data_IF_117768384261
#
_entry.id   IF_117768384261
#
_cell.length_a   1.000
_cell.length_b   1.000
_cell.length_c   1.000
_cell.angle_alpha   90.00
_cell.angle_beta   90.00
_cell.angle_gamma   90.00
#
_symmetry.space_group_name_H-M   'P 1'
#
loop_
_entity.id
_entity.type
_entity.pdbx_description
1 polymer ?
#
# COMPACT_ATOMS: atom_id res chain seq x y z
N UNK A 1 -19.69 13.93 -5.60
CA UNK A 1 -19.10 12.24 -5.72
C UNK A 1 -17.58 12.24 -6.03
N UNK A 2 -17.59 13.15 -7.11
CA UNK A 2 -16.04 13.41 -7.33
C UNK A 2 -15.31 14.24 -6.03
N UNK A 3 -15.89 15.55 -4.92
CA UNK A 3 -15.21 16.41 -4.05
C UNK A 3 -14.79 15.35 -3.27
N UNK A 4 -16.23 14.22 -2.90
CA UNK A 4 -15.20 13.38 -1.72
C UNK A 4 -13.87 12.19 -1.82
N UNK A 5 -14.25 12.02 -3.60
CA UNK A 5 -12.72 11.34 -3.50
C UNK A 5 -11.98 12.29 -3.49
N UNK A 6 -11.63 13.57 -3.75
CA UNK A 6 -10.89 14.59 -3.49
C UNK A 6 -10.78 14.60 -2.70
N UNK A 7 -10.96 14.82 -1.37
CA UNK A 7 -11.00 15.40 -0.18
C UNK A 7 -10.71 14.19 0.30
N UNK A 8 -11.41 12.73 0.92
CA UNK A 8 -10.34 11.72 1.12
C UNK A 8 -9.09 11.45 0.52
N UNK A 9 -8.71 11.45 -0.63
CA UNK A 9 -7.25 11.10 -0.99
C UNK A 9 -6.29 12.53 -0.31
N UNK A 10 -7.01 13.87 -0.49
CA UNK A 10 -5.87 14.56 0.52
C UNK A 10 -5.64 14.65 1.78
N UNK A 11 -6.94 14.39 2.20
CA UNK A 11 -6.81 14.31 3.58
C UNK A 11 -5.44 12.57 3.98
N UNK A 12 -5.93 11.36 3.67
CA UNK A 12 -5.27 10.35 3.36
C UNK A 12 -3.77 10.36 3.35
N UNK A 13 -3.48 11.48 2.08
CA UNK A 13 -1.95 11.76 1.92
C UNK A 13 -1.46 12.60 2.65
N UNK A 14 -2.22 13.51 3.42
CA UNK A 14 -1.49 14.53 4.59
C UNK A 14 -1.55 13.44 5.67
N UNK A 15 -2.51 12.41 6.20
CA UNK A 15 -2.38 11.58 7.37
C UNK A 15 -0.92 10.69 7.47
N UNK A 16 -0.95 10.08 5.90
CA UNK A 16 -0.13 9.15 5.36
C UNK A 16 1.18 10.07 5.84
N UNK A 17 1.78 11.08 5.24
CA UNK A 17 2.55 11.75 5.26
C UNK A 17 3.45 12.24 6.50
N UNK A 18 2.51 12.27 8.00
CA UNK A 18 2.22 12.55 9.02
C UNK A 18 2.60 11.32 9.69
N UNK A 19 2.21 10.44 9.42
CA UNK A 19 2.32 8.81 9.86
C UNK A 19 3.28 7.77 9.63
N UNK A 20 3.39 8.01 7.85
CA UNK A 20 4.29 7.00 7.01
C UNK A 20 5.45 7.22 7.18
N UNK A 21 6.42 8.49 7.43
CA UNK A 21 7.85 8.83 6.85
C UNK A 21 8.43 8.38 7.91
N UNK A 22 8.47 8.06 9.07
CA UNK A 22 8.84 7.32 10.26
C UNK A 22 8.59 5.41 10.86
N UNK A 23 7.10 5.48 10.34
CA UNK A 23 6.61 4.06 10.55
C UNK A 23 6.95 2.74 9.51
N UNK A 24 7.06 3.35 8.83
CA UNK A 24 6.69 2.45 7.11
C UNK A 24 8.10 1.62 7.36
N UNK A 25 9.16 2.33 7.56
CA UNK A 25 10.56 1.73 6.65
C UNK A 25 10.88 0.80 8.08
N UNK A 26 10.31 1.10 8.90
CA UNK A 26 10.59 0.28 10.45
C UNK A 26 10.14 -1.29 10.38
N UNK A 27 8.73 -0.99 9.85
CA UNK A 27 8.02 -2.29 9.85
C UNK A 27 8.30 -3.64 8.66
N UNK A 28 8.58 -2.49 7.36
CA UNK A 28 9.37 -3.33 6.29
C UNK A 28 10.52 -4.16 6.41
N UNK A 29 11.26 -3.36 7.49
CA UNK A 29 12.84 -4.12 7.69
C UNK A 29 12.42 -5.33 8.66
N UNK A 30 11.56 -5.33 9.45
CA UNK A 30 11.04 -6.45 10.46
C UNK A 30 11.01 -7.57 9.55
N UNK A 31 9.74 -7.15 8.83
CA UNK A 31 8.42 -8.34 7.94
C UNK A 31 9.75 -8.90 6.53
N UNK A 32 10.92 -8.00 6.44
CA UNK A 32 11.67 -9.35 5.54
C UNK A 32 12.80 -10.18 6.31
N UNK A 33 12.86 -9.81 7.10
CA UNK A 33 13.72 -10.38 8.21
C UNK A 33 13.39 -11.77 8.78
N UNK A 34 11.99 -12.33 9.09
CA UNK A 34 10.83 -13.26 10.01
C UNK A 34 10.63 -13.64 8.88
N UNK A 35 11.11 -15.77 9.25
CA UNK A 35 10.80 -16.37 8.48
C UNK A 35 9.66 -16.64 8.48
N UNK A 36 9.17 -17.54 7.72
CA UNK A 36 7.48 -17.99 7.97
C UNK A 36 7.93 -19.57 8.96
N UNK A 37 6.37 -19.62 9.61
CA UNK A 37 6.37 -21.10 10.13
C UNK A 37 6.65 -21.85 9.33
N UNK A 38 7.05 -23.16 9.30
CA UNK A 38 7.43 -24.23 8.77
C UNK A 38 6.06 -24.74 7.78
N UNK A 39 4.97 -24.90 8.43
CA UNK A 39 3.57 -25.10 7.72
C UNK A 39 3.08 -23.93 6.67
N UNK A 40 3.89 -23.17 6.81
CA UNK A 40 3.67 -21.66 5.78
C UNK A 40 5.23 -21.64 4.46
N UNK A 41 5.97 -22.46 4.66
CA UNK A 41 6.75 -22.40 3.54
C UNK A 41 6.72 -22.32 2.15
N UNK A 42 5.52 -23.05 1.99
CA UNK A 42 5.10 -22.90 0.58
C UNK A 42 4.50 -21.54 0.02
N UNK A 43 4.37 -20.38 1.23
CA UNK A 43 3.80 -19.60 0.53
C UNK A 43 4.63 -18.45 0.91
N UNK A 44 6.30 -19.10 0.87
CA UNK A 44 7.07 -18.05 1.06
C UNK A 44 6.78 -17.33 0.05
N UNK A 45 7.14 -17.72 -1.34
CA UNK A 45 7.40 -16.99 -2.70
C UNK A 45 5.97 -15.75 -2.79
N UNK A 46 4.74 -15.81 -2.27
CA UNK A 46 3.95 -15.13 -1.95
C UNK A 46 4.19 -13.84 -1.00
N UNK A 47 4.58 -14.21 -0.48
CA UNK A 47 5.06 -13.10 0.97
C UNK A 47 5.89 -12.15 0.64
N UNK A 48 7.12 -12.82 -0.41
CA UNK A 48 7.93 -11.96 -1.34
C UNK A 48 7.38 -11.06 -2.06
N UNK A 49 6.25 -10.82 -2.39
CA UNK A 49 5.72 -9.99 -3.49
C UNK A 49 4.81 -9.01 -2.08
N UNK A 50 4.31 -9.36 -0.94
CA UNK A 50 3.04 -8.63 -0.18
C UNK A 50 3.86 -7.22 0.28
N UNK A 51 5.36 -6.84 -0.12
CA UNK A 51 5.49 -5.82 0.62
C UNK A 51 5.31 -4.75 -1.36
N UNK A 52 5.14 -5.21 -2.08
CA UNK A 52 4.58 -4.78 -3.33
C UNK A 52 2.98 -3.87 -3.49
N UNK A 53 2.53 -4.70 -2.44
CA UNK A 53 1.14 -4.04 -2.67
C UNK A 53 0.42 -2.85 -2.17
N UNK A 54 1.09 -2.15 -1.69
CA UNK A 54 0.93 -0.37 -1.54
C UNK A 54 1.03 0.24 -2.97
N UNK A 55 1.74 -0.21 -3.57
CA UNK A 55 2.16 0.31 -4.73
C UNK A 55 1.24 -0.21 -5.99
N UNK A 56 0.77 -1.14 -5.72
CA UNK A 56 -0.17 -1.30 -6.64
C UNK A 56 -1.53 -0.78 -6.25
N UNK A 57 -2.14 -0.66 -5.25
CA UNK A 57 -3.06 0.50 -4.77
C UNK A 57 -2.65 1.66 -5.27
N UNK A 58 -1.81 1.98 -4.81
CA UNK A 58 -1.05 3.59 -5.72
C UNK A 58 -1.66 3.83 -7.29
N UNK A 59 -0.78 2.40 -8.11
CA UNK A 59 -1.81 2.74 -9.24
C UNK A 59 -3.09 2.08 -9.74
N UNK A 60 -3.55 1.87 -9.03
CA UNK A 60 -5.24 1.32 -8.93
C UNK A 60 -5.99 2.40 -8.67
N UNK A 61 -5.57 3.71 -7.85
CA UNK A 61 -5.87 4.68 -8.09
C UNK A 61 -6.05 5.91 -9.24
N UNK A 62 -5.21 5.41 -10.02
CA UNK A 62 -4.84 6.24 -11.74
C UNK A 62 -5.57 5.64 -12.25
N UNK A 63 -5.49 3.84 -12.56
CA UNK A 63 -6.37 3.15 -13.31
C UNK A 63 -8.13 3.56 -13.40
N UNK A 64 -8.53 4.06 -11.87
CA UNK A 64 -9.42 4.30 -11.36
C UNK A 64 -10.06 5.50 -12.29
N UNK A 65 -9.59 6.38 -12.29
CA UNK A 65 -9.80 7.81 -12.21
C UNK A 65 -9.71 7.47 -13.40
N UNK A 66 -8.73 7.13 -14.46
CA UNK A 66 -8.89 7.04 -15.93
C UNK A 66 -10.52 6.05 -16.26
N UNK A 67 -11.01 5.18 -15.87
CA UNK A 67 -11.99 4.22 -15.95
C UNK A 67 -13.02 5.22 -15.97
N UNK A 68 -13.17 6.55 -14.95
CA UNK A 68 -14.16 7.31 -15.02
C UNK A 68 -13.56 8.27 -15.88
N UNK A 69 -12.77 8.63 -16.76
CA UNK A 69 -12.30 9.65 -17.48
C UNK A 69 -11.73 11.13 -16.98
N UNK A 70 -11.13 10.60 -15.72
CA UNK A 70 -11.08 11.91 -14.66
C UNK A 70 -11.24 13.01 -14.93
N UNK A 71 -13.17 13.06 -14.84
CA UNK A 71 -13.84 13.62 -14.81
C UNK A 71 -14.11 14.05 -12.92
#
# INVERSE_FOLDING_TARGET
MFNIFKISICITSTIAFCIGLESSLSTIRFFLVAKLPEAYAFLSPIVDFMPVIPLLFFLFAFVWQAAVSFR
#
